data_IF_751252764853
#
_entry.id   IF_751252764853
#
_cell.length_a   1.000
_cell.length_b   1.000
_cell.length_c   1.000
_cell.angle_alpha   90.00
_cell.angle_beta   90.00
_cell.angle_gamma   90.00
#
_symmetry.space_group_name_H-M   'P 1'
#
loop_
_entity.id
_entity.type
_entity.pdbx_description
1 polymer ?
#
# COMPACT_ATOMS: atom_id res chain seq x y z
N UNK A 1 23.88 -34.08 -49.04
CA UNK A 1 25.12 -35.38 -49.03
C UNK A 1 24.93 -36.16 -48.18
N UNK A 2 24.10 -37.08 -48.52
CA UNK A 2 24.51 -38.38 -48.73
C UNK A 2 25.28 -39.35 -48.13
N UNK A 3 24.42 -40.48 -47.19
CA UNK A 3 24.02 -41.30 -48.73
C UNK A 3 23.30 -42.50 -47.85
N UNK A 4 22.61 -43.63 -48.74
CA UNK A 4 21.66 -44.43 -48.37
C UNK A 4 22.39 -45.97 -48.71
N UNK A 5 22.30 -46.64 -47.55
CA UNK A 5 22.36 -47.95 -48.04
C UNK A 5 20.95 -48.90 -47.49
N UNK A 6 20.48 -49.34 -48.09
CA UNK A 6 19.58 -50.53 -48.46
C UNK A 6 20.15 -51.89 -48.76
N UNK A 7 20.10 -52.66 -47.40
CA UNK A 7 20.48 -54.25 -47.93
C UNK A 7 19.25 -55.12 -47.87
N UNK A 8 18.93 -55.67 -48.17
CA UNK A 8 17.41 -56.88 -48.71
C UNK A 8 17.79 -58.02 -48.25
N UNK A 9 16.63 -58.63 -47.84
CA UNK A 9 16.76 -60.10 -47.03
C UNK A 9 15.75 -60.61 -46.28
N UNK A 10 14.52 -61.06 -46.93
CA UNK A 10 13.78 -62.10 -46.72
C UNK A 10 12.70 -62.17 -45.67
N UNK A 11 11.51 -61.99 -46.29
CA UNK A 11 10.07 -62.45 -45.34
C UNK A 11 9.97 -62.39 -44.05
N UNK A 12 8.75 -61.99 -43.44
CA UNK A 12 7.83 -62.21 -42.70
C UNK A 12 7.49 -60.69 -41.86
N UNK A 13 6.13 -61.45 -42.13
CA UNK A 13 4.99 -60.06 -41.06
C UNK A 13 4.71 -58.76 -41.06
N UNK A 14 3.81 -57.83 -41.69
CA UNK A 14 3.83 -56.64 -41.96
C UNK A 14 3.40 -56.21 -40.81
N UNK A 15 4.67 -55.58 -39.92
CA UNK A 15 3.80 -54.73 -38.79
C UNK A 15 3.71 -53.76 -39.36
N UNK A 16 2.91 -52.38 -39.29
CA UNK A 16 2.67 -50.96 -39.57
C UNK A 16 3.25 -50.63 -38.32
N UNK A 17 4.59 -50.03 -37.82
CA UNK A 17 4.60 -49.19 -37.35
C UNK A 17 4.17 -48.21 -37.33
N UNK A 18 3.28 -47.57 -36.84
CA UNK A 18 3.12 -46.11 -37.13
C UNK A 18 3.65 -45.56 -36.26
N UNK A 19 5.01 -44.61 -36.96
CA UNK A 19 6.09 -43.75 -36.01
C UNK A 19 4.75 -42.25 -36.08
N UNK A 20 4.30 -42.62 -34.62
CA UNK A 20 3.88 -40.94 -34.82
C UNK A 20 5.10 -40.12 -34.36
N UNK A 21 4.80 -39.20 -35.13
CA UNK A 21 6.08 -38.13 -34.62
C UNK A 21 5.21 -37.62 -33.98
N UNK A 22 5.70 -37.72 -33.10
CA UNK A 22 5.37 -36.14 -31.65
C UNK A 22 6.09 -34.95 -32.18
N UNK A 23 4.85 -34.23 -33.07
CA UNK A 23 4.72 -33.08 -33.05
C UNK A 23 5.07 -32.16 -32.04
N UNK A 24 5.83 -32.14 -31.26
CA UNK A 24 6.47 -30.78 -30.30
C UNK A 24 5.68 -29.62 -30.76
N UNK A 25 4.41 -29.34 -30.38
CA UNK A 25 4.16 -27.92 -30.43
C UNK A 25 5.06 -26.77 -30.14
N UNK A 26 5.40 -25.79 -30.58
CA UNK A 26 6.31 -24.83 -29.54
C UNK A 26 5.47 -24.41 -28.72
N UNK A 27 6.11 -24.22 -27.46
CA UNK A 27 5.60 -24.11 -26.36
C UNK A 27 5.26 -22.17 -26.64
N UNK A 28 3.83 -22.06 -26.29
CA UNK A 28 3.57 -20.51 -26.83
C UNK A 28 4.07 -19.45 -25.67
N UNK A 29 4.81 -19.77 -24.98
CA UNK A 29 5.38 -19.36 -23.95
C UNK A 29 7.18 -18.46 -24.42
N UNK A 30 7.26 -17.37 -24.22
CA UNK A 30 8.50 -16.80 -24.91
C UNK A 30 9.20 -15.99 -23.84
N UNK A 31 10.40 -15.88 -23.17
CA UNK A 31 10.80 -15.41 -22.49
C UNK A 31 11.05 -13.52 -22.53
N UNK A 32 10.52 -12.98 -21.43
CA UNK A 32 10.59 -11.47 -21.82
C UNK A 32 11.91 -10.59 -20.45
N UNK A 33 12.28 -9.92 -21.04
CA UNK A 33 13.59 -9.27 -19.62
C UNK A 33 14.70 -9.44 -20.66
N UNK A 34 15.46 -9.61 -19.55
CA UNK A 34 17.08 -10.09 -19.93
C UNK A 34 17.56 -11.83 -19.96
N UNK A 35 17.63 -11.75 -21.90
CA UNK A 35 17.71 -13.19 -21.87
C UNK A 35 19.24 -14.19 -21.51
N UNK A 36 20.28 -13.30 -21.10
CA UNK A 36 21.51 -13.39 -20.59
C UNK A 36 21.35 -13.54 -19.28
N UNK A 37 20.36 -12.84 -18.21
CA UNK A 37 20.31 -13.71 -16.84
C UNK A 37 18.77 -14.31 -16.46
N UNK A 38 18.05 -14.60 -16.93
CA UNK A 38 16.97 -15.17 -16.88
C UNK A 38 16.58 -16.65 -17.54
N UNK A 39 16.19 -17.34 -17.13
CA UNK A 39 15.28 -19.13 -17.81
C UNK A 39 14.38 -18.92 -17.59
N UNK A 40 13.60 -19.25 -18.43
CA UNK A 40 12.16 -19.58 -18.65
C UNK A 40 12.22 -21.15 -19.05
N UNK A 41 11.55 -21.97 -17.90
CA UNK A 41 10.92 -23.27 -17.91
C UNK A 41 9.37 -23.96 -17.56
N UNK A 42 8.58 -24.68 -18.69
CA UNK A 42 7.45 -25.00 -18.45
C UNK A 42 6.88 -24.71 -19.78
N UNK A 43 5.19 -24.59 -19.97
CA UNK A 43 4.26 -24.48 -20.52
C UNK A 43 2.89 -24.32 -19.90
N UNK A 44 1.95 -24.86 -21.35
CA UNK A 44 0.33 -25.27 -20.31
C UNK A 44 -0.51 -23.78 -21.51
N UNK A 45 -1.43 -24.07 -21.41
CA UNK A 45 -2.32 -23.32 -22.27
C UNK A 45 -3.41 -22.42 -20.86
N UNK A 46 -3.10 -21.24 -20.36
CA UNK A 46 -3.90 -20.59 -19.16
C UNK A 46 -5.11 -20.33 -19.49
N UNK A 47 -6.32 -20.71 -20.89
CA UNK A 47 -7.06 -20.77 -21.34
C UNK A 47 -7.86 -22.08 -20.56
N UNK A 48 -6.91 -22.96 -20.17
CA UNK A 48 -7.12 -24.54 -19.91
C UNK A 48 -7.94 -24.55 -18.17
N UNK A 49 -8.49 -25.51 -18.31
CA UNK A 49 -9.06 -25.49 -16.40
C UNK A 49 -7.54 -25.56 -15.66
N UNK A 50 -6.68 -26.53 -16.42
CA UNK A 50 -5.53 -26.94 -15.52
C UNK A 50 -4.55 -25.67 -15.06
N UNK A 51 -4.56 -24.63 -16.16
CA UNK A 51 -3.70 -23.67 -16.37
C UNK A 51 -2.68 -23.96 -16.92
N UNK A 52 -1.29 -22.97 -17.21
CA UNK A 52 0.05 -23.05 -17.18
C UNK A 52 0.81 -23.03 -15.98
N UNK A 53 1.77 -23.70 -16.10
CA UNK A 53 3.01 -24.25 -15.13
C UNK A 53 4.25 -23.52 -15.70
N UNK A 54 4.78 -22.11 -14.80
CA UNK A 54 6.19 -22.00 -15.61
C UNK A 54 6.83 -21.58 -14.07
N UNK A 55 8.72 -21.88 -14.40
CA UNK A 55 9.43 -21.37 -13.54
C UNK A 55 10.81 -20.30 -14.28
N UNK A 56 10.63 -19.11 -13.94
CA UNK A 56 11.67 -18.26 -13.84
C UNK A 56 12.74 -18.35 -12.82
N UNK A 57 13.74 -17.94 -12.88
CA UNK A 57 15.15 -18.21 -12.51
C UNK A 57 15.81 -17.17 -12.92
N UNK A 58 16.81 -16.53 -12.12
CA UNK A 58 17.65 -16.14 -12.29
C UNK A 58 19.18 -16.70 -12.42
N UNK A 59 20.37 -16.09 -13.14
CA UNK A 59 21.88 -16.48 -12.98
C UNK A 59 22.27 -15.94 -12.23
N UNK A 60 23.39 -16.49 -11.08
CA UNK A 60 23.86 -16.07 -10.58
C UNK A 60 24.51 -14.52 -10.58
N UNK A 61 24.54 -14.18 -11.79
CA UNK A 61 25.29 -12.58 -12.12
C UNK A 61 24.08 -11.25 -12.10
N UNK A 62 22.53 -11.96 -12.41
CA UNK A 62 21.25 -11.13 -12.06
C UNK A 62 21.12 -10.53 -10.95
N UNK A 63 21.38 -9.15 -10.69
CA UNK A 63 21.30 -8.27 -10.08
C UNK A 63 19.57 -7.55 -10.13
N UNK A 64 19.44 -6.35 -10.17
CA UNK A 64 18.13 -5.36 -10.03
C UNK A 64 17.36 -5.72 -11.65
N UNK A 65 17.72 -6.51 -12.81
CA UNK A 65 17.30 -6.72 -13.97
C UNK A 65 15.96 -7.69 -13.50
N UNK A 66 15.01 -7.83 -14.73
CA UNK A 66 14.11 -8.98 -14.51
C UNK A 66 14.17 -9.75 -15.99
N UNK A 67 13.39 -10.63 -15.36
CA UNK A 67 12.97 -11.76 -16.68
C UNK A 67 11.39 -11.98 -16.17
N UNK A 68 10.83 -12.98 -17.35
CA UNK A 68 9.54 -13.13 -17.61
C UNK A 68 8.77 -14.18 -18.26
N UNK A 69 8.03 -14.55 -18.51
CA UNK A 69 7.30 -15.29 -19.62
C UNK A 69 6.13 -14.56 -20.07
N UNK A 70 6.12 -14.48 -21.36
CA UNK A 70 4.70 -14.22 -22.15
C UNK A 70 4.48 -15.15 -22.72
N UNK A 71 2.69 -15.36 -22.69
CA UNK A 71 1.80 -15.88 -24.02
C UNK A 71 1.41 -14.81 -24.64
N UNK A 72 0.54 -14.84 -25.68
CA UNK A 72 -0.10 -14.05 -26.31
C UNK A 72 -1.46 -14.86 -26.78
N UNK A 73 -2.49 -14.03 -26.23
CA UNK A 73 -3.93 -14.74 -26.58
C UNK A 73 -4.48 -13.66 -27.52
N UNK A 74 -5.65 -14.42 -27.96
CA UNK A 74 -6.54 -13.58 -28.59
C UNK A 74 -7.55 -12.46 -28.20
N UNK A 75 -7.35 -10.88 -28.18
CA UNK A 75 -8.24 -10.70 -27.06
C UNK A 75 -10.23 -10.88 -27.97
N UNK A 76 -10.25 -11.07 -29.16
CA UNK A 76 -11.68 -11.04 -29.46
C UNK A 76 -12.69 -11.56 -28.85
N UNK A 77 -12.52 -12.64 -27.74
CA UNK A 77 -13.88 -13.33 -26.64
C UNK A 77 -13.46 -12.36 -25.92
N UNK A 78 -13.04 -11.46 -25.37
CA UNK A 78 -12.48 -10.78 -23.96
C UNK A 78 -12.89 -9.14 -24.08
N UNK A 79 -13.55 -8.76 -25.53
CA UNK A 79 -13.56 -7.52 -25.64
C UNK A 79 -14.67 -6.64 -24.68
N UNK A 80 -14.30 -6.06 -24.37
CA UNK A 80 -15.17 -4.76 -23.21
C UNK A 80 -16.21 -6.10 -22.15
N UNK A 81 -14.98 -7.14 -21.90
CA UNK A 81 -15.31 -7.63 -20.64
C UNK A 81 -13.64 -7.36 -19.55
N UNK A 82 -14.33 -7.40 -18.14
CA UNK A 82 -13.18 -8.04 -17.04
C UNK A 82 -12.63 -9.38 -17.11
N UNK A 83 -10.94 -9.32 -17.12
CA UNK A 83 -10.60 -10.56 -17.18
C UNK A 83 -9.64 -10.87 -16.16
N UNK A 84 -9.83 -11.85 -15.34
CA UNK A 84 -8.81 -11.82 -14.25
C UNK A 84 -7.77 -13.25 -14.51
N UNK A 85 -5.96 -12.73 -14.33
CA UNK A 85 -5.30 -13.62 -14.66
C UNK A 85 -5.11 -14.09 -12.69
N UNK A 86 -5.04 -15.38 -12.83
CA UNK A 86 -4.88 -15.91 -11.24
C UNK A 86 -3.71 -17.00 -11.25
N UNK A 87 -2.72 -17.13 -10.38
CA UNK A 87 -1.44 -17.73 -10.51
C UNK A 87 -1.39 -17.98 -8.64
N UNK A 88 -0.70 -19.51 -8.34
CA UNK A 88 -0.22 -20.28 -7.29
C UNK A 88 1.43 -19.81 -7.19
N UNK A 89 1.97 -18.79 -6.39
CA UNK A 89 3.28 -18.65 -6.75
C UNK A 89 4.19 -19.50 -5.63
N UNK A 90 5.42 -19.84 -6.19
CA UNK A 90 6.41 -20.66 -5.05
C UNK A 90 7.62 -19.97 -5.66
N UNK A 91 8.56 -19.52 -4.42
CA UNK A 91 9.60 -18.49 -4.69
C UNK A 91 10.76 -19.45 -3.52
N UNK A 92 12.03 -19.23 -3.95
CA UNK A 92 13.31 -19.71 -3.56
C UNK A 92 14.25 -18.39 -3.87
N UNK A 93 14.62 -17.94 -2.27
CA UNK A 93 15.88 -16.96 -2.29
C UNK A 93 15.62 -15.83 -3.35
N UNK A 94 14.40 -15.36 -3.76
CA UNK A 94 13.86 -14.06 -4.43
C UNK A 94 14.09 -13.09 -3.78
N UNK A 95 15.19 -12.16 -4.36
CA UNK A 95 15.78 -10.90 -3.71
C UNK A 95 15.13 -9.70 -3.34
N UNK A 96 14.02 -9.54 -4.55
CA UNK A 96 13.17 -8.30 -4.92
C UNK A 96 11.77 -8.75 -5.15
N UNK A 97 11.46 -9.26 -6.27
CA UNK A 97 9.86 -9.07 -6.52
C UNK A 97 9.49 -10.51 -7.66
N UNK A 98 8.78 -11.25 -7.26
CA UNK A 98 8.16 -12.65 -8.24
C UNK A 98 6.63 -11.96 -8.28
N UNK A 99 5.86 -12.14 -9.27
CA UNK A 99 4.37 -11.73 -9.51
C UNK A 99 3.90 -12.03 -10.82
N UNK A 100 2.72 -11.82 -10.89
CA UNK A 100 2.25 -12.12 -12.53
C UNK A 100 1.73 -10.74 -12.91
N UNK A 101 1.27 -10.81 -14.05
CA UNK A 101 1.24 -9.42 -15.19
C UNK A 101 -0.05 -9.83 -16.26
N UNK A 102 -0.63 -9.02 -16.15
CA UNK A 102 -1.76 -9.00 -17.83
C UNK A 102 -1.73 -7.70 -18.51
N UNK A 103 -1.51 -8.19 -19.62
CA UNK A 103 -1.75 -6.75 -20.93
C UNK A 103 -2.75 -6.84 -21.42
N UNK A 104 -3.50 -5.85 -21.98
CA UNK A 104 -4.20 -5.44 -23.72
C UNK A 104 -3.22 -4.75 -24.27
N UNK A 105 -3.07 -4.89 -25.96
CA UNK A 105 -3.07 -4.09 -26.61
C UNK A 105 -3.70 -4.29 -27.98
N UNK A 106 -3.42 -2.74 -28.24
CA UNK A 106 -4.32 -2.48 -29.41
C UNK A 106 -3.28 -2.42 -30.95
N UNK A 107 -3.91 -2.05 -31.90
CA UNK A 107 -2.56 -1.50 -33.02
C UNK A 107 -2.07 0.10 -32.46
N UNK A 108 -2.67 0.75 -31.74
CA UNK A 108 -2.12 1.78 -31.09
C UNK A 108 -0.77 1.82 -29.79
N UNK A 109 -1.10 0.40 -29.56
CA UNK A 109 0.01 0.10 -28.56
C UNK A 109 -0.85 -0.74 -27.16
N UNK A 110 -0.16 -0.29 -26.03
CA UNK A 110 -0.92 -0.81 -24.44
C UNK A 110 -1.75 -0.16 -24.47
N UNK A 111 -3.46 -0.46 -23.92
CA UNK A 111 -4.84 0.14 -23.52
C UNK A 111 -5.23 -0.59 -22.31
N UNK A 112 -4.49 -1.88 -21.71
CA UNK A 112 -4.99 -2.15 -20.33
C UNK A 112 -3.35 -3.07 -19.68
N UNK A 113 -3.11 -2.66 -18.66
CA UNK A 113 -2.31 -3.38 -18.10
C UNK A 113 -2.65 -3.58 -16.24
N UNK A 114 -2.27 -4.56 -16.05
CA UNK A 114 -2.02 -4.78 -14.12
C UNK A 114 -0.73 -5.65 -13.80
N UNK A 115 -0.01 -5.38 -12.71
CA UNK A 115 0.45 -6.43 -12.57
C UNK A 115 0.18 -6.78 -10.26
N UNK A 116 1.00 -7.64 -10.20
CA UNK A 116 0.88 -7.59 -8.47
C UNK A 116 2.05 -7.52 -8.06
N UNK A 117 3.06 -6.57 -8.60
CA UNK A 117 4.25 -5.98 -7.91
C UNK A 117 4.24 -5.15 -6.46
N UNK A 118 2.95 -4.42 -6.24
CA UNK A 118 2.47 -3.84 -5.25
C UNK A 118 2.59 -5.00 -3.66
N UNK A 119 1.93 -6.17 -4.45
CA UNK A 119 1.89 -7.14 -3.73
C UNK A 119 2.95 -8.21 -3.66
N UNK A 120 4.26 -8.16 -3.87
CA UNK A 120 5.17 -8.99 -4.70
C UNK A 120 5.50 -10.37 -3.61
N UNK A 121 5.49 -11.50 -4.02
CA UNK A 121 6.36 -12.46 -3.27
C UNK A 121 7.63 -12.29 -3.23
N UNK A 122 8.15 -12.73 -2.05
CA UNK A 122 9.81 -12.82 -1.51
C UNK A 122 10.37 -13.61 -1.12
N UNK A 123 11.55 -13.51 -0.59
CA UNK A 123 12.42 -14.76 0.06
C UNK A 123 11.59 -16.28 -0.51
N UNK A 124 11.89 -16.97 0.71
CA UNK A 124 11.14 -18.41 0.40
C UNK A 124 9.44 -18.27 0.84
N UNK A 125 9.01 -18.63 0.37
CA UNK A 125 7.28 -18.90 -0.35
C UNK A 125 7.40 -19.94 -0.85
N UNK A 126 5.84 -20.64 -0.12
CA UNK A 126 5.04 -21.91 -0.94
C UNK A 126 3.80 -21.42 -1.24
N UNK A 127 3.01 -21.32 -2.57
CA UNK A 127 1.43 -21.84 -2.65
C UNK A 127 1.00 -20.33 -2.64
N UNK A 128 1.52 -19.36 -3.05
CA UNK A 128 1.13 -17.78 -3.12
C UNK A 128 -0.17 -17.61 -3.64
N UNK A 129 -1.51 -17.13 -3.35
CA UNK A 129 -1.76 -17.06 -4.37
C UNK A 129 -1.72 -15.39 -4.96
N UNK A 130 -1.88 -15.33 -6.36
CA UNK A 130 -1.82 -13.52 -7.03
C UNK A 130 -3.04 -13.53 -7.92
N UNK A 131 -3.72 -12.59 -7.92
CA UNK A 131 -4.47 -12.22 -8.99
C UNK A 131 -4.18 -10.83 -9.20
N UNK A 132 -4.86 -10.51 -10.86
CA UNK A 132 -4.63 -9.60 -11.24
C UNK A 132 -5.67 -9.27 -12.58
N UNK A 133 -6.61 -7.95 -12.65
CA UNK A 133 -7.69 -8.08 -13.44
C UNK A 133 -7.62 -6.53 -14.38
N UNK A 134 -7.40 -6.57 -15.16
CA UNK A 134 -7.83 -5.89 -15.98
C UNK A 134 -9.26 -5.93 -16.87
N UNK A 135 -9.90 -4.37 -17.78
CA UNK A 135 -11.18 -4.30 -18.43
C UNK A 135 -10.21 -4.57 -19.58
N UNK A 136 -10.92 -5.55 -21.13
CA UNK A 136 -10.06 -5.49 -22.20
C UNK A 136 -11.62 -4.20 -22.96
N UNK A 137 -10.51 -3.19 -23.12
CA UNK A 137 -11.41 -2.00 -24.51
C UNK A 137 -11.69 -2.80 -25.65
N UNK A 138 -12.57 -2.35 -26.02
CA UNK A 138 -13.36 -2.96 -27.42
C UNK A 138 -11.98 -3.07 -28.64
N UNK A 139 -11.02 -2.17 -28.50
CA UNK A 139 -9.69 -1.73 -29.60
C UNK A 139 -8.80 -2.83 -29.40
N UNK A 140 -8.58 -3.21 -28.32
CA UNK A 140 -7.92 -5.02 -27.95
C UNK A 140 -7.82 -5.93 -28.85
N UNK A 141 -6.31 -5.89 -29.57
CA UNK A 141 -6.02 -7.08 -30.54
C UNK A 141 -5.86 -8.63 -30.01
N UNK A 142 -4.76 -8.27 -28.53
CA UNK A 142 -4.05 -8.91 -28.12
C UNK A 142 -4.12 -9.07 -26.37
N UNK A 143 -4.27 -10.11 -25.49
CA UNK A 143 -3.95 -10.27 -24.15
C UNK A 143 -2.51 -10.93 -24.07
N UNK A 144 -1.61 -10.00 -23.49
CA UNK A 144 -0.02 -10.84 -22.61
C UNK A 144 -0.12 -11.22 -21.31
N UNK A 145 0.14 -12.43 -20.86
CA UNK A 145 -0.04 -12.64 -19.74
C UNK A 145 1.01 -13.25 -19.27
N UNK A 146 1.59 -13.44 -18.24
CA UNK A 146 2.85 -14.36 -17.47
C UNK A 146 3.33 -14.04 -15.95
N UNK A 147 4.32 -14.72 -15.55
CA UNK A 147 5.25 -14.08 -14.64
C UNK A 147 6.32 -12.81 -14.95
N UNK A 148 6.21 -12.65 -13.58
CA UNK A 148 7.37 -11.83 -13.70
C UNK A 148 8.67 -11.97 -12.30
N UNK A 149 9.69 -12.08 -12.55
CA UNK A 149 10.94 -12.05 -11.09
C UNK A 149 11.52 -11.28 -11.70
N UNK A 150 11.85 -9.67 -10.81
CA UNK A 150 12.75 -9.20 -10.32
C UNK A 150 13.89 -9.37 -9.57
N UNK A 151 15.19 -9.24 -10.04
CA UNK A 151 16.18 -9.50 -8.72
C UNK A 151 16.91 -11.08 -9.22
N UNK A 152 17.08 -11.14 -8.46
CA UNK A 152 17.82 -13.20 -7.77
C UNK A 152 16.61 -13.48 -7.26
N UNK A 153 17.37 -14.69 -7.29
CA UNK A 153 16.48 -16.40 -7.55
C UNK A 153 15.32 -17.07 -8.33
N UNK A 154 14.66 -17.93 -7.86
CA UNK A 154 13.39 -18.84 -8.58
C UNK A 154 11.94 -18.53 -8.23
N UNK A 155 11.54 -18.72 -9.28
CA UNK A 155 9.69 -18.57 -8.71
C UNK A 155 9.13 -19.42 -9.89
N UNK A 156 8.47 -20.42 -9.21
CA UNK A 156 7.45 -21.19 -9.71
C UNK A 156 6.37 -20.48 -9.85
N UNK A 157 4.98 -20.57 -10.85
CA UNK A 157 3.72 -20.31 -10.89
C UNK A 157 2.86 -21.88 -11.36
N UNK A 158 2.23 -22.04 -10.58
CA UNK A 158 0.89 -23.25 -11.38
C UNK A 158 -0.13 -22.53 -10.85
N UNK A 159 -1.41 -23.57 -11.80
CA UNK A 159 -2.10 -22.94 -12.12
C UNK A 159 -2.15 -21.53 -12.71
N UNK A 160 -1.64 -21.31 -13.60
CA UNK A 160 -1.76 -19.83 -14.01
C UNK A 160 -2.79 -19.64 -15.05
N UNK A 161 -4.22 -19.26 -14.88
CA UNK A 161 -5.67 -19.16 -15.62
C UNK A 161 -5.94 -17.95 -15.56
N UNK A 162 -6.58 -17.59 -16.60
CA UNK A 162 -7.38 -16.40 -17.65
C UNK A 162 -8.47 -16.55 -17.78
N UNK A 163 -9.52 -15.76 -16.74
CA UNK A 163 -10.78 -16.13 -17.24
C UNK A 163 -11.72 -14.86 -16.55
N UNK A 164 -13.22 -14.72 -17.08
CA UNK A 164 -14.06 -13.98 -17.74
C UNK A 164 -14.10 -13.89 -15.89
N UNK A 165 -14.03 -12.25 -15.36
CA UNK A 165 -14.40 -11.59 -14.05
C UNK A 165 -15.69 -11.09 -13.82
N UNK A 166 -16.49 -10.91 -13.25
CA UNK A 166 -17.63 -10.29 -12.96
C UNK A 166 -17.38 -8.93 -13.27
N UNK A 167 -18.16 -8.38 -14.49
CA UNK A 167 -18.14 -6.89 -14.92
C UNK A 167 -18.02 -6.13 -13.38
N UNK A 168 -17.51 -4.40 -13.23
CA UNK A 168 -17.63 -3.91 -12.38
C UNK A 168 -18.09 -2.41 -13.02
N UNK A 169 -18.47 -1.45 -12.28
CA UNK A 169 -19.43 -0.44 -12.50
C UNK A 169 -18.99 0.34 -13.31
N UNK A 170 -16.59 0.07 -12.60
CA UNK A 170 -16.10 1.42 -13.55
C UNK A 170 -15.79 0.58 -14.84
N UNK A 171 -15.75 -0.40 -15.40
CA UNK A 171 -15.55 -0.82 -16.22
C UNK A 171 -15.65 0.47 -17.81
N UNK A 172 -14.50 0.19 -18.58
CA UNK A 172 -15.28 1.06 -19.58
C UNK A 172 -14.94 2.78 -19.09
N UNK A 173 -14.48 3.12 -18.11
CA UNK A 173 -14.34 4.58 -18.11
C UNK A 173 -13.39 4.89 -18.28
N UNK A 174 -13.38 6.04 -19.66
CA UNK A 174 -12.07 6.36 -20.35
C UNK A 174 -11.61 7.24 -19.81
N UNK A 175 -9.90 6.97 -19.41
CA UNK A 175 -8.80 7.47 -18.87
C UNK A 175 -8.73 9.07 -18.60
N UNK A 176 -9.29 10.22 -19.77
CA UNK A 176 -9.32 11.23 -19.85
C UNK A 176 -10.30 11.50 -18.51
N UNK A 177 -11.71 10.82 -18.29
CA UNK A 177 -12.19 11.10 -17.01
C UNK A 177 -11.97 10.65 -15.88
N UNK A 178 -10.79 9.90 -15.66
CA UNK A 178 -10.51 9.84 -14.21
C UNK A 178 -9.36 11.10 -14.37
N UNK A 179 -9.11 11.42 -14.89
CA UNK A 179 -8.04 12.74 -14.95
C UNK A 179 -8.63 13.99 -14.66
N UNK A 180 -10.19 14.53 -15.42
CA UNK A 180 -10.64 15.62 -15.42
C UNK A 180 -11.12 15.66 -13.70
N UNK A 181 -12.08 14.29 -13.81
CA UNK A 181 -12.33 14.26 -12.01
C UNK A 181 -11.23 14.51 -11.30
N UNK A 182 -10.17 13.91 -11.40
CA UNK A 182 -8.99 14.16 -10.64
C UNK A 182 -8.48 15.76 -10.13
N UNK A 183 -8.42 16.47 -11.51
CA UNK A 183 -8.05 17.57 -11.73
C UNK A 183 -8.98 18.91 -10.84
N UNK A 184 -10.66 18.19 -10.56
CA UNK A 184 -11.56 19.12 -10.15
C UNK A 184 -11.28 18.86 -8.78
N UNK A 185 -10.98 17.66 -8.16
CA UNK A 185 -11.06 17.41 -6.57
C UNK A 185 -9.85 18.07 -6.55
N UNK A 186 -8.70 18.02 -6.50
CA UNK A 186 -7.49 19.38 -6.71
C UNK A 186 -7.54 20.32 -6.10
N UNK A 187 -8.23 20.42 -7.35
CA UNK A 187 -8.28 22.37 -7.21
C UNK A 187 -9.30 22.36 -6.19
N UNK A 188 -10.44 21.89 -5.96
CA UNK A 188 -11.67 22.34 -5.01
C UNK A 188 -11.14 21.95 -3.69
N UNK A 189 -10.39 20.96 -3.37
CA UNK A 189 -9.82 20.87 -1.69
C UNK A 189 -8.75 20.34 -1.64
N UNK A 190 -7.83 20.51 -2.62
CA UNK A 190 -6.31 20.29 -1.32
C UNK A 190 -5.75 21.63 -1.04
N UNK A 191 -5.15 21.46 0.36
CA UNK A 191 -4.98 22.11 1.37
C UNK A 191 -4.25 23.21 0.02
N UNK A 192 -2.89 22.55 -0.48
CA UNK A 192 -2.20 23.58 -0.99
C UNK A 192 -2.55 24.15 -2.68
N UNK A 193 -3.60 23.63 -3.15
CA UNK A 193 -4.16 24.16 -4.42
C UNK A 193 -3.40 25.35 -5.06
N UNK A 194 -3.28 26.41 -3.88
CA UNK A 194 -2.72 27.93 -4.58
C UNK A 194 -0.99 27.55 -4.90
N UNK A 195 -0.71 26.56 -4.80
CA UNK A 195 0.69 26.41 -5.27
C UNK A 195 1.04 25.99 -6.86
N UNK A 196 -0.32 25.70 -7.23
CA UNK A 196 -0.36 25.33 -8.87
C UNK A 196 -0.71 26.76 -9.35
N UNK A 197 0.08 26.53 -10.49
CA UNK A 197 -0.09 27.52 -11.84
C UNK A 197 -1.53 27.06 -12.43
N UNK A 198 -2.43 26.93 -12.23
CA UNK A 198 -3.51 26.36 -12.73
C UNK A 198 -4.02 26.60 -14.33
N UNK A 199 -3.29 27.77 -14.89
CA UNK A 199 -3.34 28.46 -16.20
C UNK A 199 -2.38 27.53 -16.70
N UNK A 200 -1.28 27.10 -16.65
CA UNK A 200 0.01 26.39 -16.96
C UNK A 200 -0.70 24.84 -16.78
N UNK A 201 -0.98 24.47 -15.73
CA UNK A 201 -0.96 22.90 -15.71
C UNK A 201 -1.95 22.57 -16.19
N UNK A 202 -3.04 23.07 -16.33
CA UNK A 202 -4.44 23.09 -16.98
C UNK A 202 -4.20 23.09 -18.73
N UNK A 203 -2.90 24.02 -19.38
CA UNK A 203 -2.46 23.66 -20.52
C UNK A 203 -2.04 22.51 -20.80
N UNK A 204 -0.66 22.13 -19.89
CA UNK A 204 -0.06 20.92 -20.25
C UNK A 204 -0.93 19.45 -19.82
N UNK A 205 -1.92 19.73 -18.99
CA UNK A 205 -2.71 18.56 -18.96
C UNK A 205 -3.99 18.21 -19.99
N UNK A 206 -3.95 19.10 -20.52
CA UNK A 206 -4.97 19.28 -22.00
C UNK A 206 -4.32 18.86 -23.06
N UNK A 207 -3.01 19.23 -22.91
CA UNK A 207 -2.22 18.73 -24.27
C UNK A 207 -1.48 17.06 -23.94
N UNK A 208 -1.40 16.86 -22.41
CA UNK A 208 -1.48 15.08 -22.21
C UNK A 208 -2.04 14.27 -22.54
N UNK A 209 -2.93 14.66 -21.23
CA UNK A 209 -4.43 13.47 -21.89
C UNK A 209 -5.24 13.39 -23.08
N UNK A 210 -4.59 13.71 -24.67
CA UNK A 210 -4.78 13.46 -25.59
C UNK A 210 -4.28 12.01 -25.68
N UNK A 211 -2.82 11.85 -25.42
CA UNK A 211 -2.24 10.37 -25.07
C UNK A 211 -2.63 9.33 -23.92
N UNK A 212 -3.45 9.68 -23.15
CA UNK A 212 -4.03 8.86 -22.01
C UNK A 212 -5.21 7.70 -22.49
N UNK A 213 -4.25 6.84 -22.79
CA UNK A 213 -5.19 5.69 -23.54
C UNK A 213 -5.02 4.21 -22.20
N UNK A 214 -4.61 4.56 -21.00
CA UNK A 214 -4.70 3.68 -20.01
C UNK A 214 -5.26 4.62 -18.70
N UNK A 215 -5.38 3.84 -18.03
CA UNK A 215 -5.63 3.71 -16.17
C UNK A 215 -4.58 4.29 -15.57
N UNK A 216 -3.17 3.53 -15.27
CA UNK A 216 -1.96 3.66 -15.27
C UNK A 216 -1.20 5.01 -15.83
N UNK A 217 -1.32 5.30 -17.24
CA UNK A 217 -1.11 6.52 -17.79
C UNK A 217 -1.95 8.01 -17.17
N UNK A 218 -3.34 7.66 -16.74
CA UNK A 218 -3.79 8.56 -15.93
C UNK A 218 -3.54 9.06 -14.73
N UNK A 219 -2.91 7.75 -13.70
CA UNK A 219 -2.48 7.97 -12.73
C UNK A 219 -1.04 8.62 -12.12
N UNK A 220 -0.86 8.23 -13.67
CA UNK A 220 1.27 8.81 -13.32
C UNK A 220 0.77 10.28 -14.00
N UNK A 221 -0.04 10.88 -14.85
CA UNK A 221 -0.49 12.26 -14.73
C UNK A 221 -0.94 12.77 -13.95
N UNK A 222 -2.00 12.10 -13.24
CA UNK A 222 -2.22 12.87 -11.82
C UNK A 222 -1.57 13.07 -10.87
N UNK A 223 -0.26 12.02 -10.59
CA UNK A 223 0.89 12.24 -10.09
C UNK A 223 1.65 13.01 -9.96
N UNK A 224 2.00 13.44 -11.66
CA UNK A 224 2.42 14.66 -11.89
C UNK A 224 1.76 16.12 -11.54
N UNK A 225 1.05 15.78 -11.40
CA UNK A 225 0.05 16.98 -10.87
C UNK A 225 -0.17 17.11 -9.04
N UNK A 226 -0.11 16.32 -8.49
CA UNK A 226 -0.04 15.76 -7.14
C UNK A 226 1.18 16.50 -6.38
N UNK A 227 2.20 16.24 -7.40
CA UNK A 227 3.62 16.57 -6.99
C UNK A 227 4.05 18.09 -7.22
N UNK A 228 3.02 19.13 -7.58
CA UNK A 228 3.00 19.89 -7.65
C UNK A 228 2.49 20.95 -6.35
N UNK A 229 1.86 20.24 -5.88
CA UNK A 229 1.08 20.34 -4.30
C UNK A 229 2.36 20.24 -3.47
N UNK A 230 3.44 20.02 -3.54
CA UNK A 230 4.67 20.07 -2.59
C UNK A 230 4.54 19.30 -1.65
N UNK A 231 3.05 18.82 -0.88
CA UNK A 231 3.13 18.00 0.09
C UNK A 231 4.08 16.24 -0.57
N UNK A 232 3.93 15.63 0.55
CA UNK A 232 4.61 14.46 0.71
C UNK A 232 3.23 13.03 1.04
N UNK A 233 2.39 13.88 1.09
CA UNK A 233 1.30 12.95 1.62
C UNK A 233 -0.22 12.76 1.08
N UNK A 234 -0.43 14.01 -0.20
CA UNK A 234 -1.06 13.18 -1.18
C UNK A 234 -0.64 12.29 -2.14
N UNK A 235 -1.81 11.36 -2.98
CA UNK A 235 -1.45 10.79 -3.13
C UNK A 235 -2.73 9.57 -3.71
N UNK A 236 -2.29 9.02 -5.52
CA UNK A 236 -3.22 8.11 -6.09
C UNK A 236 -3.57 6.84 -5.09
N UNK A 237 -4.46 6.56 -4.92
CA UNK A 237 -4.94 4.69 -4.69
C UNK A 237 -5.39 4.60 -5.74
N UNK A 238 -4.63 3.50 -6.67
CA UNK A 238 -5.50 2.61 -7.66
C UNK A 238 -6.68 1.49 -7.09
N UNK A 239 -7.35 1.32 -7.69
CA UNK A 239 -8.50 0.44 -7.56
C UNK A 239 -8.26 -0.89 -6.33
N UNK A 240 -6.71 -1.57 -7.06
CA UNK A 240 -6.51 -3.00 -6.25
C UNK A 240 -5.90 -2.03 -4.67
N UNK A 241 -5.80 -1.36 -4.26
CA UNK A 241 -5.22 -0.57 -3.00
C UNK A 241 -6.77 0.14 -2.41
N UNK A 242 -7.69 0.36 -3.03
CA UNK A 242 -8.80 0.97 -2.67
C UNK A 242 -9.00 -0.27 -2.10
N UNK A 243 -9.29 -1.44 -2.51
CA UNK A 243 -10.13 -2.47 -2.19
C UNK A 243 -9.71 -2.94 -0.86
N UNK A 244 -8.15 -3.40 -1.51
CA UNK A 244 -7.27 -3.96 0.01
C UNK A 244 -7.14 -3.12 1.12
N UNK A 245 -7.63 -1.70 1.30
CA UNK A 245 -7.87 -1.05 2.15
C UNK A 245 -9.26 -1.54 2.90
N UNK A 246 -10.52 -1.56 1.95
CA UNK A 246 -11.43 -1.69 3.00
C UNK A 246 -11.75 -3.80 2.91
N UNK A 247 -11.07 -4.95 2.80
CA UNK A 247 -11.12 -6.09 3.16
C UNK A 247 -9.71 -6.41 3.70
N UNK A 248 -9.24 -6.13 4.37
CA UNK A 248 -7.80 -5.94 5.32
C UNK A 248 -8.36 -5.57 6.45
N UNK A 249 -8.10 -6.79 7.11
CA UNK A 249 -8.72 -6.85 8.96
C UNK A 249 -7.48 -5.99 9.10
N UNK A 250 -7.98 -5.40 10.44
CA UNK A 250 -7.29 -4.26 11.71
C UNK A 250 -6.57 -5.93 12.17
N UNK A 251 -5.22 -5.32 12.20
CA UNK A 251 -4.48 -6.40 13.24
C UNK A 251 -5.00 -6.35 14.27
N UNK A 252 -4.95 -7.57 15.01
CA UNK A 252 -5.46 -8.17 16.45
C UNK A 252 -4.31 -6.75 17.49
N UNK A 253 -4.68 -5.99 18.16
CA UNK A 253 -3.63 -5.21 18.92
C UNK A 253 -3.78 -5.35 20.30
N UNK A 254 -3.10 -5.98 21.30
CA UNK A 254 -3.36 -6.03 22.52
C UNK A 254 -2.17 -5.02 22.93
N UNK A 255 -2.83 -3.67 23.67
CA UNK A 255 -2.07 -2.27 24.90
C UNK A 255 -1.22 -3.25 25.38
N UNK A 256 -0.22 -2.29 25.29
CA UNK A 256 1.41 -2.92 26.03
C UNK A 256 1.58 -1.58 26.82
N UNK A 257 1.17 -1.68 28.35
CA UNK A 257 1.64 -0.66 28.96
C UNK A 257 2.38 -1.70 30.40
N UNK A 258 3.72 -0.73 30.23
CA UNK A 258 4.41 -1.23 31.69
C UNK A 258 4.57 -0.47 32.16
N UNK A 259 5.29 -0.50 33.39
CA UNK A 259 4.98 0.20 34.61
C UNK A 259 7.09 -0.06 34.95
N UNK A 260 8.10 1.11 35.09
CA UNK A 260 9.13 1.21 35.65
C UNK A 260 9.33 2.44 36.12
N UNK A 261 9.92 1.65 37.41
CA UNK A 261 10.67 2.90 38.43
C UNK A 261 9.40 3.74 38.76
N UNK A 262 8.38 3.42 38.95
CA UNK A 262 6.46 4.33 39.31
C UNK A 262 6.29 4.95 37.81
N UNK A 263 6.76 5.25 36.73
CA UNK A 263 6.85 5.72 35.67
C UNK A 263 5.68 4.35 34.56
N UNK A 264 4.47 5.34 33.99
CA UNK A 264 3.94 4.13 33.12
C UNK A 264 4.36 4.44 31.66
N UNK A 265 4.61 3.43 31.01
CA UNK A 265 4.93 3.36 29.13
C UNK A 265 3.82 2.65 28.88
N UNK A 266 2.92 3.51 27.87
CA UNK A 266 1.92 3.05 26.65
C UNK A 266 2.64 3.31 25.41
N UNK A 267 2.76 2.12 24.57
CA UNK A 267 3.17 2.25 23.14
C UNK A 267 1.92 2.31 22.34
N UNK A 268 1.57 3.21 21.63
CA UNK A 268 0.66 3.49 20.74
C UNK A 268 0.70 3.14 19.54
N UNK A 269 0.68 1.89 19.19
CA UNK A 269 0.44 1.99 17.38
C UNK A 269 -0.37 2.70 16.24
N UNK A 270 -0.08 2.56 14.96
CA UNK A 270 -0.94 2.92 14.10
C UNK A 270 -1.59 1.92 14.25
N UNK A 271 -3.57 2.87 13.68
CA UNK A 271 -5.04 1.95 13.71
C UNK A 271 -5.61 2.14 12.49
N UNK A 272 -5.67 1.40 11.98
CA UNK A 272 -5.55 1.53 9.78
C UNK A 272 -7.27 0.81 9.90
N UNK A 273 -8.15 0.74 10.94
CA UNK A 273 -9.74 0.28 11.25
C UNK A 273 -9.79 1.53 10.44
N UNK A 274 -11.38 1.40 9.97
CA UNK A 274 -12.54 2.16 9.89
C UNK A 274 -13.90 1.48 10.21
N UNK A 275 -14.15 0.77 10.79
CA UNK A 275 -14.83 -0.20 11.42
C UNK A 275 -15.17 -0.03 13.05
N UNK A 276 -16.64 0.27 13.48
CA UNK A 276 -16.62 1.24 14.10
C UNK A 276 -16.24 0.41 15.65
N UNK A 277 -17.07 -1.55 15.64
CA UNK A 277 -16.36 -2.03 16.67
C UNK A 277 -15.12 -2.12 16.81
N UNK A 278 -13.98 -2.57 15.71
CA UNK A 278 -13.31 -2.86 16.20
C UNK A 278 -11.99 -1.30 16.68
N UNK A 279 -13.05 0.21 15.86
CA UNK A 279 -12.08 1.56 17.09
C UNK A 279 -12.36 1.40 18.33
N UNK A 280 -13.76 1.14 18.40
CA UNK A 280 -14.19 0.91 19.97
C UNK A 280 -13.02 -0.08 20.82
N UNK A 281 -12.87 -1.19 20.50
CA UNK A 281 -12.55 -2.05 21.27
C UNK A 281 -10.97 -1.72 21.28
N UNK A 282 -9.95 -1.12 20.22
CA UNK A 282 -9.00 -0.68 20.69
C UNK A 282 -8.88 0.42 21.48
N UNK A 283 -10.05 1.72 21.22
CA UNK A 283 -9.83 2.66 22.15
C UNK A 283 -10.07 1.81 23.75
N UNK A 284 -11.18 1.16 24.01
CA UNK A 284 -11.48 0.41 25.28
C UNK A 284 -10.34 -0.43 25.81
N UNK A 285 -9.31 -1.37 24.78
CA UNK A 285 -8.31 -1.86 25.25
C UNK A 285 -6.94 -1.39 25.66
N UNK A 286 -6.97 0.21 25.01
CA UNK A 286 -5.83 0.82 25.34
C UNK A 286 -6.15 1.92 26.75
N UNK A 287 -7.88 2.40 27.35
CA UNK A 287 -8.04 2.99 28.29
C UNK A 287 -7.76 1.85 29.37
N UNK A 288 -8.32 0.77 29.26
CA UNK A 288 -8.49 0.09 30.30
C UNK A 288 -6.83 -0.80 30.64
N UNK A 289 -5.98 -0.66 30.09
CA UNK A 289 -4.90 -1.14 30.26
C UNK A 289 -3.75 -0.18 30.80
N UNK A 290 -4.28 1.63 30.71
CA UNK A 290 -3.90 2.50 31.48
C UNK A 290 -4.31 2.76 32.85
N UNK A 291 -5.40 2.42 32.64
CA UNK A 291 -6.69 2.24 33.84
C UNK A 291 -6.02 1.35 34.90
N UNK A 292 -5.80 0.46 34.50
CA UNK A 292 -5.13 -0.76 35.61
C UNK A 292 -3.41 -0.63 36.24
N UNK A 293 -2.77 0.12 35.62
CA UNK A 293 -1.77 0.60 35.63
C UNK A 293 -1.76 2.20 36.74
N UNK A 294 -2.15 2.80 36.44
CA UNK A 294 -2.43 4.07 37.07
C UNK A 294 -2.00 3.92 38.49
N UNK A 295 -2.60 2.77 39.80
CA UNK A 295 -1.87 3.59 40.81
C UNK A 295 -0.38 2.78 40.92
N UNK A 296 0.33 1.96 40.20
CA UNK A 296 1.41 2.08 40.23
C UNK A 296 2.30 3.17 39.19
N UNK A 297 1.65 3.45 38.19
CA UNK A 297 2.37 4.51 37.63
C UNK A 297 2.30 6.18 38.35
N UNK A 298 2.54 6.36 39.28
CA UNK A 298 2.46 7.54 40.68
C UNK A 298 3.81 8.92 40.13
N UNK A 299 4.40 8.56 38.93
CA UNK A 299 5.63 9.35 38.74
C UNK A 299 4.79 10.27 37.35
N UNK A 300 4.18 9.37 36.84
CA UNK A 300 4.43 10.28 35.63
C UNK A 300 3.75 9.03 34.35
N UNK A 301 3.74 9.62 33.15
CA UNK A 301 3.39 8.53 31.91
C UNK A 301 4.79 8.86 30.75
N UNK A 302 4.69 8.04 30.06
CA UNK A 302 5.71 7.51 28.97
C UNK A 302 4.65 7.23 27.69
N UNK A 303 3.98 8.33 26.62
CA UNK A 303 3.18 7.83 25.55
C UNK A 303 4.24 7.56 24.11
N UNK A 304 4.74 6.30 23.81
CA UNK A 304 5.95 5.94 22.76
C UNK A 304 4.49 5.60 21.53
N UNK A 305 5.14 6.51 20.62
CA UNK A 305 5.07 6.88 19.15
C UNK A 305 5.80 6.45 18.21
N UNK A 306 6.74 5.96 18.77
CA UNK A 306 7.77 6.10 17.97
C UNK A 306 7.62 4.91 16.53
N UNK A 307 6.96 3.65 16.66
CA UNK A 307 6.20 2.98 15.61
C UNK A 307 5.26 2.86 14.94
N UNK A 308 4.47 4.79 15.28
CA UNK A 308 3.04 4.87 15.05
C UNK A 308 3.57 5.78 14.01
N UNK A 309 3.07 4.75 12.46
CA UNK A 309 3.12 5.36 11.08
C UNK A 309 1.58 5.99 10.92
N UNK A 310 0.35 6.42 11.67
CA UNK A 310 -0.60 6.95 11.59
C UNK A 310 -1.53 5.69 11.42
N UNK A 311 -2.77 6.28 10.54
CA UNK A 311 -3.89 5.48 10.29
C UNK A 311 -4.91 6.33 10.56
N UNK A 312 -6.43 5.64 11.23
CA UNK A 312 -7.21 6.90 12.00
C UNK A 312 -6.75 7.23 13.62
N UNK A 313 -6.88 8.35 13.47
CA UNK A 313 -6.46 9.12 15.05
C UNK A 313 -7.24 8.90 16.23
N UNK A 314 -8.84 8.51 15.66
CA UNK A 314 -9.93 8.60 16.33
C UNK A 314 -9.90 7.88 17.73
N UNK A 315 -9.22 6.52 17.55
CA UNK A 315 -9.53 5.28 18.52
C UNK A 315 -8.00 5.57 19.34
N UNK A 316 -7.29 6.13 18.63
CA UNK A 316 -5.86 6.53 19.32
C UNK A 316 -6.48 7.64 20.21
N UNK A 317 -6.26 8.46 20.31
CA UNK A 317 -7.20 9.40 20.67
C UNK A 317 -7.79 9.32 21.89
N UNK A 318 -9.15 8.46 22.13
CA UNK A 318 -10.23 7.84 22.51
C UNK A 318 -9.21 7.09 23.46
N UNK A 319 -8.44 5.79 23.42
CA UNK A 319 -7.89 5.29 24.35
C UNK A 319 -7.16 5.76 24.83
N UNK A 320 -6.72 7.22 24.92
CA UNK A 320 -5.28 8.27 25.66
C UNK A 320 -6.21 8.93 26.31
N UNK A 321 -7.74 9.00 26.37
CA UNK A 321 -8.15 9.82 27.21
C UNK A 321 -8.04 10.06 28.46
N UNK A 322 -7.87 8.73 29.27
CA UNK A 322 -7.73 8.78 30.66
C UNK A 322 -6.30 10.22 30.75
N UNK A 323 -5.40 10.58 29.74
CA UNK A 323 -4.18 11.61 30.03
C UNK A 323 -4.15 12.48 29.14
N UNK A 324 -5.63 12.65 28.73
CA UNK A 324 -5.79 14.03 27.73
C UNK A 324 -7.06 14.56 28.26
N UNK A 325 -8.35 13.67 28.97
CA UNK A 325 -8.88 14.46 29.69
C UNK A 325 -10.24 15.17 28.44
N UNK A 326 -11.09 16.08 28.81
CA UNK A 326 -12.18 16.26 28.33
C UNK A 326 -12.26 17.10 27.52
N UNK A 327 -11.30 17.97 27.49
CA UNK A 327 -10.97 19.45 27.26
C UNK A 327 -10.73 19.09 25.19
N UNK A 328 -10.71 20.09 24.48
CA UNK A 328 -10.43 20.26 23.02
C UNK A 328 -8.79 20.31 22.93
N UNK A 329 -8.13 18.97 22.25
CA UNK A 329 -7.04 18.55 22.24
C UNK A 329 -6.40 19.05 21.21
N UNK A 330 -7.09 19.53 20.04
CA UNK A 330 -6.37 20.01 19.29
C UNK A 330 -7.75 20.65 17.80
N UNK A 331 -7.10 20.91 16.55
CA UNK A 331 -8.09 20.92 15.75
C UNK A 331 -7.31 20.80 14.17
N UNK A 332 -8.34 20.47 13.01
CA UNK A 332 -7.98 20.54 11.81
C UNK A 332 -8.42 21.78 11.23
N UNK A 333 -7.52 22.59 10.52
CA UNK A 333 -7.41 23.63 9.94
C UNK A 333 -7.11 23.46 7.89
N UNK A 334 -8.46 23.88 7.47
CA UNK A 334 -8.21 23.96 6.26
C UNK A 334 -7.75 24.76 5.67
N UNK A 335 -7.08 25.19 4.30
CA UNK A 335 -7.05 26.38 3.71
C UNK A 335 -7.35 27.56 3.56
N UNK A 336 -8.86 27.51 4.06
CA UNK A 336 -10.30 28.71 4.11
C UNK A 336 -9.69 29.41 5.47
N UNK A 337 -9.07 29.03 6.39
CA UNK A 337 -9.10 28.76 7.89
C UNK A 337 -10.05 28.31 8.73
N UNK A 338 -11.00 27.50 8.75
CA UNK A 338 -11.62 26.61 9.37
C UNK A 338 -10.96 25.94 9.99
N UNK A 339 -11.77 25.64 11.27
CA UNK A 339 -11.49 24.69 12.28
C UNK A 339 -12.11 23.96 12.65
N UNK A 340 -11.89 22.90 12.86
CA UNK A 340 -12.64 21.55 13.28
C UNK A 340 -11.63 20.93 14.51
N UNK A 341 -12.41 21.63 15.90
CA UNK A 341 -12.25 21.00 16.86
C UNK A 341 -11.72 19.80 17.10
N UNK A 342 -10.84 19.32 17.09
CA UNK A 342 -10.86 17.47 18.62
C UNK A 342 -11.15 17.09 19.60
N UNK A 343 -12.30 16.98 19.56
CA UNK A 343 -13.09 16.86 20.74
C UNK A 343 -13.01 15.14 21.30
N UNK A 344 -12.69 14.41 22.08
CA UNK A 344 -12.17 13.05 22.27
C UNK A 344 -13.82 12.45 23.06
N UNK A 345 -13.97 11.21 22.48
CA UNK A 345 -15.09 10.88 23.18
C UNK A 345 -14.31 10.21 23.97
N UNK A 346 -14.96 9.98 25.06
CA UNK A 346 -14.40 8.86 26.08
C UNK A 346 -15.03 6.99 25.61
N UNK A 347 -13.91 6.15 25.75
CA UNK A 347 -13.77 4.73 25.36
C UNK A 347 -15.34 3.78 25.67
N UNK A 348 -15.85 4.58 26.78
CA UNK A 348 -16.84 4.16 28.19
C UNK A 348 -16.37 2.87 29.16
N UNK A 349 -14.82 3.06 29.59
CA UNK A 349 -14.72 2.49 30.28
C UNK A 349 -14.11 3.60 31.60
N UNK A 350 -14.02 2.58 33.03
CA UNK A 350 -14.13 3.76 34.04
C UNK A 350 -12.53 3.48 34.17
N UNK A 351 -11.71 4.73 34.34
CA UNK A 351 -10.57 5.20 34.21
C UNK A 351 -10.23 6.43 34.97
N UNK A 352 -9.27 6.55 35.81
CA UNK A 352 -8.95 7.69 36.46
C UNK A 352 -8.26 8.58 35.75
N UNK A 353 -8.72 10.04 36.05
CA UNK A 353 -8.48 11.36 35.19
C UNK A 353 -7.13 11.46 35.71
N UNK A 354 -6.09 11.46 34.76
CA UNK A 354 -4.65 11.39 34.87
C UNK A 354 -4.49 12.58 33.92
N UNK A 355 -5.30 13.52 33.64
CA UNK A 355 -5.10 14.44 32.81
C UNK A 355 -4.03 15.67 33.58
N UNK A 356 -3.89 15.91 34.56
CA UNK A 356 -3.22 16.35 35.36
C UNK A 356 -1.51 15.88 35.58
N UNK A 357 -1.35 14.75 35.34
CA UNK A 357 -0.03 13.80 35.93
C UNK A 357 1.12 13.97 34.66
N UNK A 358 2.52 14.29 35.08
CA UNK A 358 3.32 14.56 33.99
C UNK A 358 3.27 13.91 32.90
N UNK A 359 4.04 14.09 31.74
CA UNK A 359 3.55 13.62 30.54
C UNK A 359 5.16 13.61 29.62
N UNK A 360 5.28 12.30 29.12
CA UNK A 360 6.45 12.15 28.35
C UNK A 360 6.02 11.96 27.10
N UNK A 361 6.04 12.65 25.90
CA UNK A 361 5.81 12.13 24.49
C UNK A 361 6.86 11.40 24.04
N UNK A 362 7.59 10.21 23.57
CA UNK A 362 8.30 9.91 22.56
C UNK A 362 7.98 9.77 20.99
N UNK A 363 9.11 10.14 20.45
CA UNK A 363 8.82 10.20 18.83
C UNK A 363 9.85 10.02 18.18
N UNK A 364 9.55 9.35 17.01
CA UNK A 364 10.65 9.12 16.00
C UNK A 364 10.50 9.72 14.64
N UNK A 365 11.15 9.29 13.88
CA UNK A 365 11.60 9.40 12.65
C UNK A 365 10.18 8.33 11.60
N UNK A 366 9.48 7.22 12.05
CA UNK A 366 8.72 6.34 11.72
C UNK A 366 7.35 7.06 12.16
N UNK A 367 7.47 8.46 13.17
CA UNK A 367 6.14 8.82 13.64
C UNK A 367 5.46 9.83 12.77
N UNK A 368 4.26 9.01 12.60
CA UNK A 368 3.74 10.22 10.84
C UNK A 368 2.14 10.23 10.89
N UNK A 369 1.58 10.71 10.53
CA UNK A 369 0.25 10.91 9.81
C UNK A 369 -0.52 11.15 11.04
N UNK A 370 -1.92 10.14 11.68
CA UNK A 370 -2.05 10.46 12.64
C UNK A 370 -1.37 9.80 13.74
N UNK A 371 -0.84 9.25 13.93
CA UNK A 371 0.77 9.05 14.51
C UNK A 371 1.64 10.77 15.15
N UNK A 372 1.26 11.92 14.80
CA UNK A 372 1.66 12.89 14.37
C UNK A 372 0.68 14.10 15.36
N UNK A 373 -0.67 13.59 14.91
CA UNK A 373 -1.79 13.97 15.54
C UNK A 373 -1.73 13.67 17.17
N UNK A 374 -1.55 12.66 17.75
CA UNK A 374 -1.78 12.29 18.75
C UNK A 374 -0.60 12.85 19.46
N UNK A 375 1.02 13.04 19.28
CA UNK A 375 1.96 14.05 19.63
C UNK A 375 1.56 15.21 19.38
N UNK A 376 0.93 15.80 18.45
CA UNK A 376 0.12 17.42 18.60
C UNK A 376 -1.33 17.43 19.70
N UNK A 377 -1.90 16.48 19.89
CA UNK A 377 -2.99 16.46 21.00
C UNK A 377 -2.29 16.86 22.50
N UNK A 378 -0.93 16.31 22.41
CA UNK A 378 0.03 16.42 23.58
C UNK A 378 0.68 18.28 23.87
N UNK A 379 0.80 18.62 22.65
CA UNK A 379 1.28 19.55 22.66
C UNK A 379 0.40 20.96 23.70
N UNK A 380 0.70 21.53 24.42
CA UNK A 380 0.27 22.89 24.99
C UNK A 380 -0.40 22.20 26.00
N UNK A 381 -0.43 21.11 26.42
CA UNK A 381 -1.24 20.02 27.85
C UNK A 381 -0.36 20.41 29.23
N UNK A 382 -0.89 20.78 30.07
CA UNK A 382 0.31 21.30 31.12
C UNK A 382 1.20 19.79 31.68
N UNK A 383 2.32 19.90 32.12
CA UNK A 383 3.36 19.18 32.69
C UNK A 383 4.02 18.27 31.60
N UNK A 384 3.99 18.82 30.51
CA UNK A 384 3.87 17.97 28.95
C UNK A 384 5.41 18.28 28.75
N UNK A 385 6.23 17.38 28.00
CA UNK A 385 7.59 17.79 26.66
C UNK A 385 7.28 16.75 25.94
N UNK A 386 8.22 16.54 25.34
CA UNK A 386 8.34 15.30 23.88
C UNK A 386 10.11 15.34 23.69
N UNK A 387 10.24 14.21 23.99
CA UNK A 387 11.22 13.77 23.47
C UNK A 387 11.70 12.49 22.70
N UNK A 388 12.77 12.38 21.95
CA UNK A 388 13.21 11.35 20.51
C UNK A 388 13.51 12.16 19.41
N UNK A 389 13.45 11.97 18.23
CA UNK A 389 13.82 12.55 17.39
C UNK A 389 12.36 12.92 16.44
N UNK A 390 12.79 13.98 15.65
CA UNK A 390 12.35 14.67 14.62
C UNK A 390 11.11 13.30 13.77
N UNK A 391 9.33 13.98 14.11
CA UNK A 391 8.82 12.90 12.71
C UNK A 391 8.66 13.23 11.35
N UNK A 392 8.40 12.30 10.72
CA UNK A 392 8.15 12.11 9.29
C UNK A 392 7.82 13.43 8.73
N UNK A 393 7.09 14.44 9.21
CA UNK A 393 6.56 15.54 8.55
C UNK A 393 5.68 15.75 7.15
N UNK A 394 4.30 14.94 7.97
CA UNK A 394 3.37 14.81 7.23
C UNK A 394 2.05 14.87 8.27
N UNK A 395 2.24 15.96 9.14
CA UNK A 395 1.56 16.49 9.84
C UNK A 395 0.24 17.57 9.78
N UNK A 396 -0.44 16.54 8.99
CA UNK A 396 -1.57 17.42 8.31
C UNK A 396 -3.01 16.00 7.72
N UNK A 397 -3.84 16.32 7.45
CA UNK A 397 -5.18 15.60 7.62
C UNK A 397 -5.23 15.43 6.09
N UNK A 398 -5.97 13.91 5.62
CA UNK A 398 -5.88 13.93 4.29
C UNK A 398 -7.64 13.31 4.01
N UNK A 399 -8.11 13.62 2.54
CA UNK A 399 -9.63 12.87 2.54
C UNK A 399 -9.47 12.41 1.59
N UNK A 400 -10.18 11.13 1.19
CA UNK A 400 -10.56 10.17 0.12
C UNK A 400 -11.11 10.45 -0.45
N UNK A 401 -11.28 10.56 -1.82
CA UNK A 401 -12.05 11.23 -3.17
C UNK A 401 -12.25 10.06 -4.37
N UNK A 402 -13.06 9.48 -4.15
CA UNK A 402 -13.60 8.78 -5.08
C UNK A 402 -13.44 9.38 -6.80
N UNK A 403 -12.44 8.49 -7.64
CA UNK A 403 -12.56 8.64 -8.66
C UNK A 403 -13.31 7.73 -9.53
N UNK A 404 -13.70 8.13 -11.19
CA UNK A 404 -14.28 7.06 -11.76
C UNK A 404 -12.92 6.35 -11.98
N UNK A 405 -13.22 5.10 -12.36
CA UNK A 405 -12.37 3.84 -12.07
C UNK A 405 -11.94 2.32 -11.18
N UNK A 406 -12.50 3.22 -10.06
CA UNK A 406 -12.55 2.46 -8.57
C UNK A 406 -11.11 3.07 -8.37
N UNK A 407 -10.45 3.99 -8.23
CA UNK A 407 -9.44 4.32 -7.88
C UNK A 407 -9.96 5.78 -7.07
N UNK A 408 -8.95 5.53 -5.76
CA UNK A 408 -9.17 7.70 -5.16
C UNK A 408 -8.23 8.20 -5.11
N UNK A 409 -8.31 9.44 -5.07
CA UNK A 409 -7.37 10.69 -4.21
C UNK A 409 -7.36 10.84 -2.64
N UNK A 410 -5.48 10.31 -2.34
CA UNK A 410 -5.87 10.46 -0.89
C UNK A 410 -5.69 12.12 -1.63
N UNK A 411 -6.41 13.36 -0.57
CA UNK A 411 -5.63 15.09 -0.50
C UNK A 411 -5.36 14.93 0.42
N UNK A 412 -4.16 15.98 0.73
CA UNK A 412 -3.78 16.45 2.31
C UNK A 412 -4.68 17.36 2.06
N UNK A 413 -6.09 17.59 2.58
CA UNK A 413 -6.98 18.98 2.87
C UNK A 413 -6.78 19.91 4.14
N UNK A 414 -6.22 19.55 5.44
CA UNK A 414 -5.99 20.46 6.40
C UNK A 414 -4.70 20.09 7.33
N UNK A 415 -3.94 21.13 7.74
CA UNK A 415 -3.21 21.02 8.95
C UNK A 415 -3.64 20.80 10.21
N UNK A 416 -2.87 20.00 11.02
CA UNK A 416 -3.37 19.87 12.23
C UNK A 416 -2.60 20.94 12.89
N UNK A 417 -3.69 21.56 13.99
CA UNK A 417 -3.26 22.47 15.40
C UNK A 417 -3.34 22.41 16.26
N UNK A 418 -2.53 22.28 17.67
CA UNK A 418 -2.30 22.07 18.82
C UNK A 418 -3.60 22.95 19.70
N UNK A 419 -3.85 22.99 20.72
CA UNK A 419 -5.01 23.60 21.75
C UNK A 419 -4.04 24.77 21.88
N UNK A 420 -3.62 25.10 21.50
CA UNK A 420 -2.60 26.28 21.90
C UNK A 420 -2.84 27.42 20.21
N UNK A 421 -2.91 27.08 19.17
CA UNK A 421 -3.62 27.83 17.99
C UNK A 421 -2.30 27.29 17.08
N UNK A 422 -0.64 26.79 17.55
CA UNK A 422 -0.30 26.60 16.45
C UNK A 422 0.19 25.39 15.83
N UNK A 423 -0.04 25.90 14.34
CA UNK A 423 -0.37 25.29 13.14
C UNK A 423 0.85 23.66 12.45
N UNK A 424 1.01 22.93 12.06
CA UNK A 424 1.94 22.22 11.83
C UNK A 424 1.86 21.52 10.43
N UNK A 425 2.63 20.95 9.53
CA UNK A 425 2.43 21.01 8.58
C UNK A 425 4.33 20.15 7.86
N UNK A 426 4.99 20.52 9.09
CA UNK A 426 6.15 19.76 9.18
C UNK A 426 6.47 18.91 10.05
N UNK A 427 7.55 18.48 10.00
CA UNK A 427 8.19 17.08 11.13
C UNK A 427 8.26 17.94 12.48
N UNK A 428 7.78 17.24 13.06
CA UNK A 428 7.43 17.82 14.75
C UNK A 428 8.75 17.52 15.27
N UNK A 429 9.29 18.83 15.86
CA UNK A 429 10.66 18.71 16.67
C UNK A 429 10.11 17.99 17.58
N UNK A 430 11.11 17.14 18.47
CA UNK A 430 11.08 16.77 19.87
C UNK A 430 11.49 18.39 20.66
N UNK A 431 10.95 18.29 22.43
CA UNK A 431 11.81 19.33 23.06
C UNK A 431 13.24 19.23 23.31
N UNK A 432 13.09 17.74 23.41
CA UNK A 432 14.87 17.00 23.84
C UNK A 432 15.23 16.04 22.81
N UNK A 433 16.02 15.85 22.03
CA UNK A 433 16.46 15.09 21.47
C UNK A 433 17.13 14.32 22.12
N UNK A 434 17.00 12.83 21.27
CA UNK A 434 17.42 11.33 21.69
C UNK A 434 17.64 10.71 20.76
N UNK A 435 18.30 9.27 20.66
CA UNK A 435 18.87 8.59 19.72
C UNK A 435 17.27 7.74 20.06
N UNK A 436 16.79 6.99 19.09
CA UNK A 436 15.49 6.17 18.78
C UNK A 436 15.84 4.63 20.18
N UNK A 437 16.98 4.49 20.31
CA UNK A 437 17.62 3.40 21.63
C UNK A 437 17.38 3.99 22.85
N UNK A 438 17.48 5.71 22.96
CA UNK A 438 17.90 5.71 24.36
C UNK A 438 16.24 6.50 24.78
N UNK A 439 15.75 7.34 23.68
CA UNK A 439 14.64 8.36 24.35
C UNK A 439 14.02 7.80 25.61
N UNK A 440 13.48 5.93 25.46
CA UNK A 440 12.42 5.93 26.83
C UNK A 440 13.00 5.74 27.64
N UNK A 441 14.48 5.28 27.97
CA UNK A 441 15.08 5.06 29.22
C UNK A 441 15.16 6.56 29.70
N UNK A 442 15.61 7.56 29.27
CA UNK A 442 15.82 8.54 29.51
C UNK A 442 14.52 9.72 29.65
N UNK A 443 13.02 9.02 29.13
CA UNK A 443 11.87 9.40 29.72
C UNK A 443 11.68 9.36 31.06
N UNK A 444 12.13 7.58 31.21
CA UNK A 444 11.71 6.92 32.99
C UNK A 444 12.65 7.82 33.46
N UNK A 445 14.27 8.40 33.22
CA UNK A 445 14.68 8.81 34.23
C UNK A 445 14.59 10.40 34.77
N UNK A 446 13.72 11.54 33.35
CA UNK A 446 13.16 12.64 33.90
C UNK A 446 12.31 12.44 34.09
N UNK A 447 11.60 11.22 35.02
CA UNK A 447 9.65 11.40 35.22
C UNK A 447 10.33 10.66 36.99
N UNK A 448 11.25 9.35 37.18
CA UNK A 448 11.46 8.83 38.26
C UNK A 448 12.12 9.58 39.36
N UNK A 449 12.54 10.65 39.40
CA UNK A 449 12.79 11.74 40.52
C UNK A 449 11.82 12.32 41.47
N UNK A 450 10.26 11.96 41.41
CA UNK A 450 8.92 12.21 41.74
C UNK A 450 9.41 12.26 43.07
N UNK A 451 8.74 13.36 44.26
CA UNK A 451 8.80 13.44 45.61
C UNK A 451 7.68 11.93 45.86
N UNK A 452 7.61 11.47 46.52
CA UNK A 452 6.57 10.59 46.82
C UNK A 452 5.51 11.24 47.76
#
# INVERSE_FOLDING_TARGET
MTVWKCLQGALGVVGILACTAHVHAASPWSLIGDPAHYVLDGGGDVQSERGASLTVYATPEADTRFGGGTAVIDATPYREKRVRLTGRISTQAVSDTAGIWLRADAASGRVAFANSERNPVTGNAADVVRQVEIYVPAAAERLLVGPLLIGKGRMSVRELRLEQAPPSPDDGVPPARIVEDAVRHVRAHALYADRIDWDRTQADIASRVQRVHTADAAYDLIRSLLAQLGDRHSGVLPPSDVRRSATEGVPSFVPRVEVRERVGIVAVPGFSGTEQAASLDFARGLATAIADRAASASCGWIVDLRGNSGGNMWPMLSGLHPLLGDATVGYMRDRDGRQNAWRIAPPGVTAPDLSAVPVVVVTGAKTASSGEAVAVAFRGRAHTRSMGQATMGVSTGNQLFPVPGGAALKLTTTRFVDRTGHAYGEPLAPDEEASEADAVARAVQSLAGCAG
#
